data_IF_013437428619
#
_entry.id   IF_013437428619
#
_cell.length_a   1.000
_cell.length_b   1.000
_cell.length_c   1.000
_cell.angle_alpha   90.00
_cell.angle_beta   90.00
_cell.angle_gamma   90.00
#
_symmetry.space_group_name_H-M   'P 1'
#
loop_
_entity.id
_entity.type
_entity.pdbx_description
1 polymer ?
#
# COMPACT_ATOMS: atom_id res chain seq x y z
N UNK A 1 20.09 9.38 15.29
CA UNK A 1 19.20 8.10 14.59
C UNK A 1 18.27 8.54 13.51
N UNK A 2 19.19 8.31 12.51
CA UNK A 2 17.97 8.92 11.01
C UNK A 2 17.11 7.89 10.67
N UNK A 3 15.96 8.90 10.75
CA UNK A 3 14.52 8.61 10.77
C UNK A 3 14.06 7.39 9.27
N UNK A 4 12.84 6.87 10.08
CA UNK A 4 12.83 6.35 8.63
C UNK A 4 12.09 6.78 7.67
N UNK A 5 13.14 6.66 6.56
CA UNK A 5 12.68 8.14 5.27
C UNK A 5 11.19 7.47 4.35
N UNK A 6 10.23 7.88 5.07
CA UNK A 6 8.96 7.57 4.35
C UNK A 6 9.15 7.30 2.61
N UNK A 7 10.02 7.95 2.46
CA UNK A 7 10.00 7.56 0.44
C UNK A 7 10.19 6.11 0.16
N UNK A 8 11.13 5.58 1.14
CA UNK A 8 11.17 3.74 0.97
C UNK A 8 10.10 2.97 1.10
N UNK A 9 8.85 3.55 1.63
CA UNK A 9 7.65 2.73 1.54
C UNK A 9 6.72 3.82 0.36
N UNK A 10 6.82 4.27 -0.01
CA UNK A 10 5.52 5.26 -1.02
C UNK A 10 5.83 5.02 -2.58
N UNK A 11 7.42 4.23 -2.86
CA UNK A 11 7.87 4.97 -4.23
C UNK A 11 7.94 3.20 -4.46
N UNK A 12 7.57 2.02 -3.89
CA UNK A 12 7.54 0.64 -4.20
C UNK A 12 5.50 0.39 -3.83
N UNK A 13 5.21 0.95 -3.49
CA UNK A 13 3.85 1.12 -3.05
C UNK A 13 3.05 1.99 -4.51
N UNK A 14 3.75 2.98 -4.66
CA UNK A 14 3.36 3.65 -6.00
C UNK A 14 3.18 2.88 -6.92
N UNK A 15 4.15 2.40 -7.26
CA UNK A 15 4.33 1.38 -8.42
C UNK A 15 3.46 0.14 -8.47
N UNK A 16 3.58 -0.31 -7.23
CA UNK A 16 2.36 -1.52 -7.07
C UNK A 16 0.92 -1.44 -7.01
N UNK A 17 0.87 -0.52 -6.77
CA UNK A 17 -0.69 0.72 -7.49
C UNK A 17 -0.65 0.70 -8.79
N UNK A 18 -0.16 1.29 -9.25
CA UNK A 18 0.04 1.80 -10.92
C UNK A 18 -0.17 0.29 -11.68
N UNK A 19 1.10 -0.33 -11.19
CA UNK A 19 0.68 -2.08 -11.75
C UNK A 19 -0.61 -2.83 -11.77
N UNK A 20 -1.08 -2.16 -10.80
CA UNK A 20 -2.39 -3.12 -10.17
C UNK A 20 -3.40 -2.55 -10.92
N UNK A 21 -3.30 -1.27 -11.56
CA UNK A 21 -4.98 -0.59 -12.07
C UNK A 21 -4.47 -0.88 -13.34
N UNK A 22 -3.64 -1.54 -13.99
CA UNK A 22 -3.25 -1.83 -15.25
C UNK A 22 -4.08 -3.14 -15.97
N UNK A 23 -4.69 -2.74 -16.44
CA UNK A 23 -5.57 -4.18 -16.91
C UNK A 23 -6.23 -5.43 -15.55
N UNK A 24 -6.95 -4.56 -14.69
CA UNK A 24 -7.99 -5.55 -13.60
C UNK A 24 -8.96 -5.82 -14.92
N UNK A 25 -9.06 -7.35 -14.59
CA UNK A 25 -10.45 -7.95 -15.19
C UNK A 25 -11.64 -7.16 -14.99
N UNK A 26 -11.88 -7.13 -13.54
CA UNK A 26 -13.27 -6.16 -13.23
C UNK A 26 -13.01 -4.99 -12.39
N UNK A 27 -12.75 -3.47 -12.71
CA UNK A 27 -12.75 -2.76 -11.89
C UNK A 27 -13.86 -2.73 -10.32
N UNK A 28 -14.63 -2.63 -10.33
CA UNK A 28 -15.15 -2.78 -9.33
C UNK A 28 -14.88 -4.25 -8.36
N UNK A 29 -14.60 -4.93 -8.46
CA UNK A 29 -13.73 -6.05 -7.76
C UNK A 29 -12.75 -5.52 -7.23
N UNK A 30 -11.88 -4.69 -8.13
CA UNK A 30 -10.89 -4.71 -8.26
C UNK A 30 -11.02 -3.62 -7.05
N UNK A 31 -11.67 -2.72 -7.01
CA UNK A 31 -11.88 -1.49 -5.68
C UNK A 31 -11.79 -1.99 -4.78
N UNK A 32 -12.76 -3.20 -4.53
CA UNK A 32 -13.07 -3.78 -2.92
C UNK A 32 -11.85 -4.71 -2.34
N UNK A 33 -11.75 -5.13 -3.38
CA UNK A 33 -9.90 -5.71 -2.89
C UNK A 33 -8.86 -5.20 -2.53
N UNK A 34 -8.44 -4.07 -3.26
CA UNK A 34 -7.37 -2.34 -3.14
C UNK A 34 -8.02 -1.58 -2.40
N UNK A 35 -9.31 -1.58 -1.62
CA UNK A 35 -9.57 -0.84 -0.75
C UNK A 35 -9.02 -0.49 0.59
N UNK A 36 -9.32 -1.90 1.03
CA UNK A 36 -7.80 -1.97 2.11
C UNK A 36 -6.43 -1.60 2.33
N UNK A 37 -5.57 -1.80 1.22
CA UNK A 37 -4.42 -1.04 1.05
C UNK A 37 -4.60 0.58 0.78
N UNK A 38 -5.77 0.97 -0.06
CA UNK A 38 -5.67 2.13 -0.20
C UNK A 38 -5.87 2.94 1.55
N UNK A 39 -6.88 2.50 2.14
CA UNK A 39 -7.39 3.10 3.22
C UNK A 39 -5.84 2.52 4.54
N UNK A 40 -5.47 1.92 4.51
CA UNK A 40 -3.78 1.72 4.88
C UNK A 40 -3.11 2.61 4.61
N UNK A 41 -2.77 3.12 3.35
CA UNK A 41 -1.94 4.17 2.97
C UNK A 41 -2.34 5.36 3.38
N UNK A 42 -3.86 5.83 3.47
CA UNK A 42 -4.39 6.58 4.11
C UNK A 42 -4.25 7.11 5.54
N UNK A 43 -4.73 5.91 6.66
CA UNK A 43 -4.29 5.92 7.80
C UNK A 43 -2.86 6.13 7.77
N UNK A 44 -1.91 5.61 7.58
CA UNK A 44 -0.73 5.48 7.42
C UNK A 44 -0.09 7.22 7.23
N UNK A 45 -0.01 8.13 6.10
CA UNK A 45 -0.85 9.75 6.05
C UNK A 45 -1.36 10.19 6.82
N UNK A 46 -2.18 10.04 7.55
CA UNK A 46 -2.67 10.86 8.97
C UNK A 46 -1.71 10.72 10.27
N UNK A 47 -1.51 9.19 10.40
CA UNK A 47 -1.04 8.90 11.71
C UNK A 47 0.60 9.25 11.40
N UNK A 48 1.36 9.39 10.12
CA UNK A 48 2.78 9.46 10.19
C UNK A 48 2.83 10.39 11.46
N UNK A 49 2.60 11.95 11.77
CA UNK A 49 2.31 13.24 11.95
C UNK A 49 2.67 13.01 13.84
N UNK A 50 1.71 11.28 14.42
CA UNK A 50 1.38 11.38 15.76
C UNK A 50 1.99 10.39 16.12
N UNK A 51 2.34 9.01 15.24
CA UNK A 51 2.99 7.52 15.43
C UNK A 51 3.98 7.51 14.74
N UNK A 52 5.32 7.41 14.87
CA UNK A 52 6.18 7.23 13.88
C UNK A 52 6.96 5.81 14.01
N UNK A 53 5.57 5.04 13.52
CA UNK A 53 5.88 3.12 13.25
C UNK A 53 7.36 2.87 13.00
N UNK A 54 7.73 1.80 13.71
CA UNK A 54 9.06 1.24 13.19
C UNK A 54 9.46 0.75 12.06
N UNK A 55 10.31 0.82 11.22
CA UNK A 55 10.40 0.24 9.73
C UNK A 55 10.08 -0.98 9.68
N UNK A 56 10.03 -1.87 10.77
CA UNK A 56 9.28 -3.38 10.74
C UNK A 56 7.85 -3.09 10.07
N UNK A 57 6.75 -2.26 10.87
CA UNK A 57 5.94 -2.39 10.44
C UNK A 57 5.37 -1.91 9.14
N UNK A 58 5.95 -0.73 8.51
CA UNK A 58 5.97 -0.49 7.52
C UNK A 58 6.28 -1.59 6.20
N UNK A 59 7.67 -1.89 6.81
CA UNK A 59 8.07 -3.50 5.71
C UNK A 59 6.34 -4.60 5.86
N UNK A 60 6.09 -4.81 6.69
CA UNK A 60 5.19 -5.59 6.95
C UNK A 60 4.05 -5.48 6.20
N UNK A 61 3.51 -3.98 6.60
CA UNK A 61 2.27 -3.06 5.89
C UNK A 61 2.45 -3.15 3.66
N UNK A 62 3.79 -3.16 3.11
CA UNK A 62 3.68 -2.84 2.23
C UNK A 62 3.99 -4.30 1.88
N UNK A 63 4.23 -5.50 2.11
CA UNK A 63 4.35 -6.80 2.27
C UNK A 63 2.43 -7.34 1.80
N UNK A 64 1.52 -7.03 2.78
CA UNK A 64 0.42 -6.92 3.14
C UNK A 64 -0.56 -6.30 1.71
N UNK A 65 0.14 -4.80 1.40
CA UNK A 65 0.04 -4.61 0.35
C UNK A 65 -0.36 -4.70 -0.74
N UNK A 66 1.05 -5.36 -1.78
CA UNK A 66 1.37 -6.39 -2.13
C UNK A 66 0.79 -7.44 -2.98
N UNK A 67 0.30 -7.97 -1.37
CA UNK A 67 -0.31 -9.21 -1.57
C UNK A 67 -2.01 -8.84 -1.92
N UNK A 68 -2.27 -7.80 -2.09
CA UNK A 68 -3.85 -6.82 -2.23
C UNK A 68 -3.72 -6.56 -3.41
N UNK A 69 -2.79 -6.04 -3.88
CA UNK A 69 -2.23 -5.48 -5.44
C UNK A 69 -2.14 -6.53 -6.62
N UNK A 70 -1.48 -8.04 -5.85
CA UNK A 70 -1.61 -8.79 -6.72
C UNK A 70 -2.79 -9.54 -6.70
N UNK A 71 -3.41 -9.79 -5.87
CA UNK A 71 -4.98 -10.65 -5.84
C UNK A 71 -6.18 -9.52 -6.51
N UNK A 72 -6.20 -8.47 -5.93
CA UNK A 72 -7.00 -7.47 -6.76
C UNK A 72 -6.73 -7.34 -8.85
N UNK A 73 -5.63 -7.68 -9.39
CA UNK A 73 -5.15 -7.61 -10.54
C UNK A 73 -5.52 -8.87 -11.49
N UNK A 74 -5.60 -9.96 -10.75
CA UNK A 74 -5.84 -11.53 -11.24
C UNK A 74 -7.49 -11.98 -10.61
N UNK A 75 -7.71 -11.47 -10.25
CA UNK A 75 -9.21 -11.43 -10.06
C UNK A 75 -9.82 -10.61 -10.53
#
# INVERSE_FOLDING_TARGET
MKSPKPLLFVVPYAILLVWSVIRPHDYPTWLLEAFPALACAAILACTYRAFPLTPLVYACLLVHCALLFVGSHYT
#
